data_IF_551248621020
#
_entry.id   IF_551248621020
#
_cell.length_a   1.000
_cell.length_b   1.000
_cell.length_c   1.000
_cell.angle_alpha   90.00
_cell.angle_beta   90.00
_cell.angle_gamma   90.00
#
_symmetry.space_group_name_H-M   'P 1'
#
loop_
_entity.id
_entity.type
_entity.pdbx_description
1 polymer ?
#
# COMPACT_ATOMS: atom_id res chain seq x y z
N UNK A 1 18.21 -1.70 77.58
CA UNK A 1 17.51 -2.91 76.98
C UNK A 1 16.94 -2.30 75.99
N UNK A 2 17.02 -0.91 75.28
CA UNK A 2 16.28 -0.89 74.08
C UNK A 2 17.09 -0.86 73.04
N UNK A 3 18.45 -0.50 73.48
CA UNK A 3 19.19 0.19 72.05
C UNK A 3 19.42 -1.66 71.26
N UNK A 4 19.66 -2.05 71.93
CA UNK A 4 19.81 -4.32 71.39
C UNK A 4 18.65 -4.14 70.07
N UNK A 5 17.60 -4.03 70.34
CA UNK A 5 16.34 -4.67 70.22
C UNK A 5 16.29 -3.75 68.53
N UNK A 6 16.87 -2.12 68.65
CA UNK A 6 16.67 -1.55 67.45
C UNK A 6 17.60 -1.49 66.29
N UNK A 7 18.75 -2.39 67.00
CA UNK A 7 20.18 -2.61 66.23
C UNK A 7 19.90 -4.24 65.19
N UNK A 8 19.20 -5.11 66.09
CA UNK A 8 18.68 -6.31 65.60
C UNK A 8 17.93 -5.73 64.29
N UNK A 9 16.82 -4.93 64.50
CA UNK A 9 15.64 -4.82 63.75
C UNK A 9 16.23 -4.06 62.63
N UNK A 10 17.05 -2.98 62.44
CA UNK A 10 18.31 -2.92 61.30
C UNK A 10 19.39 -3.55 60.51
N UNK A 11 19.61 -4.11 61.01
CA UNK A 11 20.57 -5.37 60.23
C UNK A 11 19.61 -6.32 59.64
N UNK A 12 18.76 -6.95 60.07
CA UNK A 12 17.29 -7.55 59.25
C UNK A 12 17.06 -6.75 58.34
N UNK A 13 16.27 -5.61 58.10
CA UNK A 13 15.57 -4.96 57.07
C UNK A 13 17.21 -4.65 56.19
N UNK A 14 18.48 -4.18 56.41
CA UNK A 14 19.49 -4.41 55.27
C UNK A 14 19.75 -5.75 54.28
N UNK A 15 19.72 -7.11 55.60
CA UNK A 15 20.03 -8.29 54.73
C UNK A 15 19.04 -8.45 54.11
N UNK A 16 17.41 -8.43 54.37
CA UNK A 16 16.20 -8.45 53.47
C UNK A 16 16.14 -7.91 52.14
N UNK A 17 16.95 -6.40 52.40
CA UNK A 17 17.24 -5.07 51.30
C UNK A 17 18.19 -6.18 50.53
N UNK A 18 18.69 -6.38 50.69
CA UNK A 18 20.17 -7.00 50.11
C UNK A 18 19.72 -8.10 49.79
N UNK A 19 19.09 -9.74 49.81
CA UNK A 19 18.67 -10.10 49.62
C UNK A 19 17.80 -9.85 48.20
N UNK A 20 16.80 -9.14 48.13
CA UNK A 20 16.03 -8.52 47.58
C UNK A 20 16.43 -7.93 46.41
N UNK A 21 17.12 -7.19 46.83
CA UNK A 21 18.40 -6.97 45.59
C UNK A 21 19.34 -7.60 44.76
N UNK A 22 19.74 -8.40 45.56
CA UNK A 22 20.64 -9.59 44.74
C UNK A 22 19.86 -10.67 44.14
N UNK A 23 18.52 -10.75 44.39
CA UNK A 23 17.36 -11.26 43.74
C UNK A 23 17.34 -10.87 42.55
N UNK A 24 16.41 -9.81 42.45
CA UNK A 24 16.37 -8.59 40.89
C UNK A 24 17.03 -8.72 40.26
N UNK A 25 18.90 -8.25 40.83
CA UNK A 25 19.97 -8.27 39.82
C UNK A 25 20.11 -9.65 39.15
N UNK A 26 19.95 -11.01 39.94
CA UNK A 26 20.11 -11.58 39.87
C UNK A 26 19.01 -12.58 38.50
N UNK A 27 17.70 -12.15 38.58
CA UNK A 27 16.66 -11.68 37.62
C UNK A 27 16.92 -11.22 36.37
N UNK A 28 17.82 -9.84 36.80
CA UNK A 28 17.88 -9.38 35.24
C UNK A 28 19.07 -9.47 34.70
N UNK A 29 19.90 -10.56 35.33
CA UNK A 29 21.62 -10.98 34.48
C UNK A 29 20.96 -12.39 33.78
N UNK A 30 19.80 -13.13 34.41
CA UNK A 30 19.58 -14.65 33.78
C UNK A 30 18.52 -14.00 32.64
N UNK A 31 17.73 -12.56 32.35
CA UNK A 31 16.49 -12.20 31.53
C UNK A 31 17.48 -12.57 30.02
N UNK A 32 17.21 -13.64 29.00
CA UNK A 32 17.81 -13.13 28.01
C UNK A 32 17.97 -11.64 27.24
N UNK A 33 18.70 -11.09 25.99
CA UNK A 33 18.49 -10.29 25.84
C UNK A 33 17.22 -10.08 24.98
N UNK A 34 16.90 -8.70 24.47
CA UNK A 34 15.20 -8.94 23.80
C UNK A 34 15.69 -9.35 22.32
N UNK A 35 14.61 -9.80 21.58
CA UNK A 35 15.19 -10.78 20.33
C UNK A 35 15.68 -8.82 19.52
N UNK A 36 16.05 -9.64 18.74
CA UNK A 36 16.60 -8.07 17.50
C UNK A 36 15.12 -7.40 16.91
N UNK A 37 15.38 -6.56 16.78
CA UNK A 37 13.93 -5.91 15.92
C UNK A 37 13.46 -6.91 14.76
N UNK A 38 12.42 -6.98 14.27
CA UNK A 38 12.08 -7.87 13.16
C UNK A 38 12.76 -6.78 11.36
N UNK A 39 13.35 -6.93 10.69
CA UNK A 39 13.99 -6.30 9.82
C UNK A 39 13.12 -5.50 9.01
N UNK A 40 13.28 -4.34 8.70
CA UNK A 40 12.16 -3.14 7.92
C UNK A 40 11.33 -3.79 7.19
N UNK A 41 10.49 -4.23 7.21
CA UNK A 41 10.29 -4.63 5.60
C UNK A 41 9.37 -3.52 4.56
N UNK A 42 9.96 -4.01 3.26
CA UNK A 42 9.89 -3.59 1.80
C UNK A 42 8.87 -3.45 1.26
N UNK A 43 8.18 -2.31 0.82
CA UNK A 43 6.79 -2.61 0.00
C UNK A 43 7.10 -3.65 -0.93
N UNK A 44 5.86 -3.99 -1.78
CA UNK A 44 5.78 -4.76 -2.77
C UNK A 44 5.82 -4.11 -3.77
N UNK A 45 6.55 -4.65 -5.19
CA UNK A 45 6.74 -4.02 -6.28
C UNK A 45 5.89 -4.49 -7.18
N UNK A 46 4.96 -3.56 -8.35
CA UNK A 46 4.49 -4.42 -9.48
C UNK A 46 5.08 -4.71 -10.70
N UNK A 47 4.93 -5.50 -11.28
CA UNK A 47 4.97 -5.81 -12.62
C UNK A 47 3.92 -5.81 -13.56
N UNK A 48 4.37 -5.15 -14.84
CA UNK A 48 3.39 -5.03 -16.17
C UNK A 48 2.59 -4.14 -15.71
N UNK A 49 2.91 -2.67 -14.76
CA UNK A 49 2.17 -1.60 -14.35
C UNK A 49 2.60 -0.57 -15.25
N UNK A 50 1.67 -0.71 -16.50
CA UNK A 50 2.27 0.49 -17.57
C UNK A 50 1.22 1.99 -17.06
N UNK A 51 2.20 3.07 -17.32
CA UNK A 51 1.46 4.25 -16.79
C UNK A 51 0.62 5.00 -17.79
N UNK A 52 1.03 4.93 -18.26
CA UNK A 52 0.17 4.83 -20.34
C UNK A 52 0.04 4.10 -21.04
N UNK A 53 -1.38 4.09 -21.81
CA UNK A 53 -1.85 3.37 -22.92
C UNK A 53 -1.92 4.48 -24.18
N UNK A 54 -1.76 3.74 -25.55
CA UNK A 54 -1.91 5.07 -26.27
C UNK A 54 -3.41 4.82 -26.82
N UNK A 55 -3.58 6.31 -27.10
CA UNK A 55 -4.55 6.96 -27.14
C UNK A 55 -5.46 5.95 -28.30
N UNK A 56 -6.90 5.42 -27.27
CA UNK A 56 -7.80 4.97 -28.14
C UNK A 56 -8.67 5.64 -28.90
N UNK A 57 -8.90 4.99 -30.39
CA UNK A 57 -9.86 5.52 -31.34
C UNK A 57 -10.99 4.72 -32.11
N UNK A 58 -12.18 5.80 -31.70
CA UNK A 58 -13.28 4.59 -32.35
C UNK A 58 -14.40 5.61 -32.92
N UNK A 59 -15.26 5.44 -33.65
CA UNK A 59 -16.28 5.71 -34.33
C UNK A 59 -17.54 5.90 -33.37
N UNK A 60 -17.32 4.76 -32.60
CA UNK A 60 -18.69 4.53 -31.55
C UNK A 60 -18.79 5.85 -30.30
N UNK A 61 -19.84 6.10 -29.64
CA UNK A 61 -19.37 6.89 -28.09
C UNK A 61 -18.61 5.77 -27.41
N UNK A 62 -18.16 4.64 -27.46
CA UNK A 62 -17.95 4.11 -26.80
C UNK A 62 -16.49 2.69 -27.25
N UNK A 63 -15.08 3.04 -26.56
CA UNK A 63 -13.92 2.09 -26.86
C UNK A 63 -14.03 0.53 -25.85
N UNK A 64 -13.99 -0.53 -26.01
CA UNK A 64 -13.32 -1.64 -25.42
C UNK A 64 -11.77 -1.41 -25.38
N UNK A 65 -11.63 -0.96 -24.34
CA UNK A 65 -9.72 -1.14 -24.00
C UNK A 65 -9.59 -1.96 -23.04
N UNK A 66 -8.34 -2.79 -23.32
CA UNK A 66 -7.59 -3.83 -22.86
C UNK A 66 -5.76 -3.47 -22.54
N UNK A 67 -5.67 -3.76 -21.19
CA UNK A 67 -4.05 -3.97 -21.06
C UNK A 67 -3.63 -5.12 -19.81
N UNK A 68 -2.50 -5.68 -19.98
CA UNK A 68 -2.26 -6.29 -19.00
C UNK A 68 -2.28 -5.67 -17.66
N UNK A 69 -3.63 -6.20 -16.79
CA UNK A 69 -3.79 -6.26 -15.66
C UNK A 69 -2.07 -6.22 -14.80
N UNK A 70 -1.66 -5.40 -13.72
CA UNK A 70 -0.46 -5.38 -13.06
C UNK A 70 -0.72 -6.66 -11.84
N UNK A 71 0.97 -6.92 -12.04
CA UNK A 71 1.10 -7.53 -10.73
C UNK A 71 1.73 -7.56 -9.41
N UNK A 72 1.76 -8.27 -8.35
CA UNK A 72 2.64 -7.64 -7.21
C UNK A 72 3.52 -9.09 -7.08
N UNK A 73 5.17 -9.00 -6.65
CA UNK A 73 5.77 -9.50 -6.09
C UNK A 73 6.67 -8.58 -5.17
N UNK A 74 7.01 -9.60 -4.16
CA UNK A 74 7.68 -8.88 -2.50
C UNK A 74 8.40 -9.90 -2.79
N UNK A 75 9.76 -9.58 -1.30
CA UNK A 75 10.83 -10.31 -1.47
C UNK A 75 10.82 -11.17 0.24
N UNK A 76 9.79 -10.50 0.74
CA UNK A 76 9.93 -10.87 2.23
C UNK A 76 8.18 -11.17 2.79
N UNK A 77 7.70 -10.85 1.96
CA UNK A 77 5.77 -11.42 2.45
C UNK A 77 5.20 -11.79 0.49
N UNK A 78 4.26 -11.86 0.91
CA UNK A 78 2.99 -12.36 -0.15
C UNK A 78 2.40 -11.07 -0.10
N UNK A 79 2.04 -10.69 -1.65
CA UNK A 79 1.44 -9.39 -1.91
C UNK A 79 -0.11 -9.66 -2.27
N UNK A 80 -1.01 -8.50 -2.75
CA UNK A 80 -2.30 -8.74 -3.49
C UNK A 80 -2.73 -7.48 -3.90
N UNK A 81 -3.08 -7.59 -4.91
CA UNK A 81 -3.04 -6.34 -5.62
C UNK A 81 -4.71 -6.37 -5.85
N UNK A 82 -5.08 -4.84 -5.37
CA UNK A 82 -6.58 -4.50 -5.62
C UNK A 82 -6.76 -2.94 -6.83
N UNK A 83 -7.90 -3.27 -7.17
CA UNK A 83 -8.17 -2.48 -8.28
C UNK A 83 -8.99 -1.44 -8.05
N UNK A 84 -9.24 0.12 -8.39
CA UNK A 84 -10.21 0.82 -8.41
C UNK A 84 -10.60 1.35 -9.74
N UNK A 85 -11.58 1.09 -10.41
CA UNK A 85 -11.82 1.57 -11.64
C UNK A 85 -12.40 -0.05 -12.79
N UNK A 86 -13.05 0.24 -13.86
CA UNK A 86 -13.11 -0.73 -14.20
C UNK A 86 -12.10 -1.90 -15.00
N UNK A 87 -12.51 -2.85 -14.62
CA UNK A 87 -11.61 -3.64 -15.18
C UNK A 87 -10.88 -3.83 -16.94
N UNK A 88 -9.59 -4.68 -17.13
CA UNK A 88 -9.15 -4.25 -18.69
C UNK A 88 -10.56 -5.14 -19.29
N UNK A 89 -10.49 -4.91 -20.78
CA UNK A 89 -11.56 -5.32 -21.94
C UNK A 89 -12.91 -4.30 -21.44
N UNK A 90 -13.13 -3.76 -20.16
CA UNK A 90 -14.52 -2.84 -20.32
C UNK A 90 -14.37 -1.68 -21.49
N UNK A 91 -16.14 -1.11 -21.35
CA UNK A 91 -16.02 -0.16 -22.17
C UNK A 91 -16.22 1.24 -21.60
N UNK A 92 -15.23 2.12 -22.29
CA UNK A 92 -14.86 3.42 -22.05
C UNK A 92 -15.59 4.40 -22.67
N UNK A 93 -16.37 5.68 -22.42
CA UNK A 93 -16.63 6.51 -23.14
C UNK A 93 -15.38 7.52 -23.63
N UNK A 94 -15.43 8.37 -24.66
CA UNK A 94 -14.71 9.83 -24.97
C UNK A 94 -14.23 10.52 -23.48
N UNK A 95 -13.09 10.81 -23.56
CA UNK A 95 -11.96 10.97 -22.41
C UNK A 95 -11.06 11.30 -22.02
N UNK A 96 -10.16 11.00 -20.47
CA UNK A 96 -9.12 10.34 -20.48
C UNK A 96 -10.16 9.64 -18.99
N UNK A 97 -9.55 8.61 -18.92
CA UNK A 97 -9.57 7.14 -18.10
C UNK A 97 -8.17 6.93 -17.22
N UNK A 98 -8.30 6.70 -15.89
CA UNK A 98 -7.53 6.72 -15.20
C UNK A 98 -7.63 5.31 -13.99
N UNK A 99 -7.14 4.03 -13.73
CA UNK A 99 -7.15 2.75 -13.42
C UNK A 99 -6.34 2.70 -12.44
N UNK A 100 -6.78 2.86 -11.08
CA UNK A 100 -5.60 2.66 -9.93
C UNK A 100 -5.30 1.33 -9.25
N UNK A 101 -4.41 0.71 -9.16
CA UNK A 101 -3.88 -0.35 -8.38
C UNK A 101 -3.16 -0.36 -7.11
N UNK A 102 -3.53 -0.63 -6.39
CA UNK A 102 -2.53 -0.96 -4.96
C UNK A 102 -2.41 -2.41 -4.80
N UNK A 103 -1.03 -2.44 -4.55
CA UNK A 103 -0.46 -3.90 -4.34
C UNK A 103 -0.45 -3.77 -2.67
N UNK A 104 -1.05 -4.13 -2.00
CA UNK A 104 -0.66 -4.76 -0.56
C UNK A 104 0.07 -5.96 -0.37
N UNK A 105 0.61 -5.84 1.00
CA UNK A 105 1.52 -6.81 1.54
C UNK A 105 1.11 -7.38 3.07
N UNK A 106 1.52 -8.68 3.22
CA UNK A 106 0.37 -9.22 4.62
C UNK A 106 1.45 -8.65 5.92
N UNK A 107 2.17 -7.89 5.85
CA UNK A 107 2.80 -7.29 6.44
C UNK A 107 1.92 -5.48 6.88
N UNK A 108 1.02 -5.41 5.97
CA UNK A 108 0.40 -3.87 6.11
C UNK A 108 1.39 -2.55 4.78
N UNK A 109 2.22 -3.07 3.79
CA UNK A 109 3.34 -2.06 3.86
C UNK A 109 1.96 -2.34 1.82
N UNK A 110 2.00 -1.02 1.50
CA UNK A 110 1.56 -0.90 -0.03
C UNK A 110 2.38 0.49 -0.59
N UNK A 111 1.71 -0.16 -2.47
CA UNK A 111 2.37 0.59 -3.07
C UNK A 111 1.45 0.73 -4.59
N UNK A 112 1.16 1.88 -4.71
CA UNK A 112 0.21 2.32 -5.79
C UNK A 112 0.70 2.79 -7.42
N UNK A 113 -0.27 2.16 -8.42
CA UNK A 113 0.23 2.76 -9.67
C UNK A 113 -0.89 2.88 -10.26
N UNK A 114 -1.03 3.86 -11.68
CA UNK A 114 -2.06 3.80 -12.28
C UNK A 114 -1.75 3.68 -13.52
N UNK A 115 -3.04 3.36 -14.32
CA UNK A 115 -3.14 2.95 -15.82
C UNK A 115 -3.52 4.22 -16.38
N UNK A 116 -3.22 5.19 -17.04
CA UNK A 116 -4.15 6.10 -17.99
C UNK A 116 -4.24 6.10 -19.23
N UNK A 117 -5.61 6.24 -19.66
CA UNK A 117 -5.80 6.64 -21.44
C UNK A 117 -6.74 7.30 -21.53
N UNK A 118 -6.92 7.51 -22.98
CA UNK A 118 -7.54 8.48 -23.67
C UNK A 118 -8.16 7.76 -24.67
N UNK A 119 -9.94 8.17 -24.29
CA UNK A 119 -10.51 7.18 -26.08
C UNK A 119 -10.84 8.87 -26.88
N UNK A 120 -11.01 8.79 -27.84
CA UNK A 120 -11.49 9.58 -28.86
C UNK A 120 -12.07 9.45 -29.69
N UNK A 121 -13.26 9.93 -29.75
CA UNK A 121 -14.55 9.64 -30.71
C UNK A 121 -14.20 10.30 -32.29
N UNK A 122 -13.91 9.70 -33.00
CA UNK A 122 -14.29 10.24 -34.59
C UNK A 122 -15.26 10.49 -35.52
N UNK A 123 -15.59 11.72 -35.61
CA UNK A 123 -16.59 12.55 -36.24
C UNK A 123 -16.59 12.89 -37.34
N UNK A 124 -17.49 12.98 -38.13
CA UNK A 124 -17.23 13.83 -39.35
C UNK A 124 -17.81 15.09 -39.50
N UNK A 125 -17.55 15.99 -39.51
CA UNK A 125 -17.79 17.47 -39.51
C UNK A 125 -18.84 17.10 -40.60
N UNK A 126 -20.04 17.72 -39.99
CA UNK A 126 -21.01 18.04 -40.82
C UNK A 126 -21.17 19.01 -41.92
N UNK A 127 -21.12 18.76 -43.24
CA UNK A 127 -21.21 19.46 -44.63
C UNK A 127 -21.75 21.01 -44.19
N UNK A 128 -21.35 21.94 -44.57
CA UNK A 128 -22.47 23.32 -44.79
C UNK A 128 -23.67 23.11 -45.70
N UNK A 129 -24.55 24.04 -44.94
CA UNK A 129 -25.42 24.32 -46.23
C UNK A 129 -25.61 24.63 -47.64
N UNK A 130 -26.06 24.35 -48.43
CA UNK A 130 -25.83 25.07 -50.09
C UNK A 130 -25.58 26.14 -49.82
N UNK A 131 -24.90 27.22 -50.68
CA UNK A 131 -24.98 28.58 -50.33
C UNK A 131 -25.92 29.16 -52.01
N UNK A 132 -26.67 28.08 -52.17
CA UNK A 132 -27.60 28.36 -53.47
C UNK A 132 -28.40 27.24 -53.67
N UNK A 133 -29.87 27.69 -53.72
CA UNK A 133 -31.13 27.27 -54.20
C UNK A 133 -31.73 28.11 -55.26
N UNK A 134 -31.00 27.78 -56.77
CA UNK A 134 -31.56 28.17 -57.62
C UNK A 134 -33.81 27.75 -57.84
N UNK A 135 -33.93 28.92 -57.15
CA UNK A 135 -35.49 29.15 -57.56
C UNK A 135 -35.95 29.18 -59.10
N UNK A 136 -36.46 28.43 -59.80
CA UNK A 136 -36.98 28.46 -61.05
C UNK A 136 -38.45 29.23 -61.10
#
# INVERSE_FOLDING_TARGET
>A
MKTTSIILCLLCITLFHATDAWSRRRRRRSDPPPPPPPPPNTAPRFYNCPQSLPVQYTTTPTAVVTWVEPTCTDTESSCTVSRSGPPSGSSFGEGTHSIAYTATDTSGSSTSCTVSFTVNVIRCSSPSSPQHCPTL
#
